data_IF_742875765754
#
_entry.id   IF_742875765754
#
_cell.length_a   1.000
_cell.length_b   1.000
_cell.length_c   1.000
_cell.angle_alpha   90.00
_cell.angle_beta   90.00
_cell.angle_gamma   90.00
#
_symmetry.space_group_name_H-M   'P 1'
#
loop_
_entity.id
_entity.type
_entity.pdbx_description
1 polymer ?
#
# COMPACT_ATOMS: atom_id res chain seq x y z
N UNK A 1 -31.93 23.33 -25.02
CA UNK A 1 -32.46 21.57 -24.95
C UNK A 1 -30.75 20.81 -25.24
N UNK A 2 -29.85 21.63 -24.59
CA UNK A 2 -27.98 21.55 -24.33
C UNK A 2 -27.83 20.47 -23.05
N UNK A 3 -28.69 20.49 -22.32
CA UNK A 3 -28.20 20.15 -20.44
C UNK A 3 -28.49 18.53 -20.26
N UNK A 4 -29.76 18.00 -20.83
CA UNK A 4 -30.16 16.48 -21.10
C UNK A 4 -29.22 15.24 -21.68
N UNK A 5 -28.21 15.96 -22.42
CA UNK A 5 -27.25 14.56 -23.11
C UNK A 5 -26.20 14.94 -22.52
N UNK A 6 -25.96 15.56 -21.13
CA UNK A 6 -24.88 15.47 -20.59
C UNK A 6 -24.90 14.75 -19.61
N UNK A 7 -26.35 14.81 -19.06
CA UNK A 7 -26.99 14.31 -17.85
C UNK A 7 -26.95 12.58 -17.92
N UNK A 8 -27.13 12.36 -19.23
CA UNK A 8 -27.40 10.80 -19.44
C UNK A 8 -26.35 10.03 -20.22
N UNK A 9 -25.30 11.06 -20.38
CA UNK A 9 -24.03 10.22 -20.74
C UNK A 9 -23.29 9.72 -19.32
N UNK A 10 -23.45 10.84 -18.07
CA UNK A 10 -22.88 10.81 -16.75
C UNK A 10 -23.89 9.74 -16.41
N UNK A 11 -25.12 9.34 -15.87
CA UNK A 11 -25.85 8.64 -15.68
C UNK A 11 -25.59 7.24 -15.81
N UNK A 12 -24.87 6.75 -16.91
CA UNK A 12 -24.53 5.98 -17.81
C UNK A 12 -22.48 5.50 -16.92
N UNK A 13 -22.22 6.81 -17.25
CA UNK A 13 -20.75 6.54 -17.15
C UNK A 13 -20.63 6.14 -15.29
N UNK A 14 -21.63 6.58 -14.44
CA UNK A 14 -21.79 6.54 -13.14
C UNK A 14 -22.68 5.04 -12.73
N UNK A 15 -23.29 4.37 -13.63
CA UNK A 15 -23.52 3.30 -13.63
C UNK A 15 -23.02 2.01 -13.55
N UNK A 16 -22.01 1.90 -14.95
CA UNK A 16 -20.95 1.31 -14.87
C UNK A 16 -19.49 1.15 -13.57
N UNK A 17 -19.40 2.72 -13.48
CA UNK A 17 -18.42 2.52 -12.22
C UNK A 17 -18.76 1.66 -10.90
N UNK A 18 -20.39 2.24 -10.71
CA UNK A 18 -21.02 1.56 -9.86
C UNK A 18 -21.19 0.10 -9.49
N UNK A 19 -21.20 -0.49 -10.74
CA UNK A 19 -21.46 -1.91 -11.11
C UNK A 19 -20.08 -2.57 -10.42
N UNK A 20 -18.95 -1.96 -11.63
CA UNK A 20 -17.80 -2.46 -11.24
C UNK A 20 -17.06 -2.16 -9.67
N UNK A 21 -17.54 -1.01 -9.24
CA UNK A 21 -17.44 -1.31 -7.57
C UNK A 21 -17.80 -1.91 -6.60
N UNK A 22 -19.00 -2.33 -7.32
CA UNK A 22 -19.87 -2.96 -6.05
C UNK A 22 -20.97 -2.13 -4.90
N UNK A 23 -20.80 -0.62 -5.81
CA UNK A 23 -21.83 0.42 -5.25
C UNK A 23 -23.28 0.16 -5.62
N UNK A 24 -23.94 0.76 -4.79
CA UNK A 24 -25.20 0.79 -4.90
C UNK A 24 -25.71 2.04 -5.64
N UNK A 25 -26.02 2.30 -6.64
CA UNK A 25 -26.02 2.96 -7.79
C UNK A 25 -26.88 4.16 -7.27
N UNK A 26 -27.94 4.50 -6.31
CA UNK A 26 -28.46 5.05 -5.66
C UNK A 26 -28.02 5.82 -4.42
N UNK A 27 -26.66 5.42 -3.97
CA UNK A 27 -25.84 5.59 -2.89
C UNK A 27 -24.90 6.97 -3.57
N UNK A 28 -24.27 6.93 -4.67
CA UNK A 28 -23.83 7.66 -5.53
C UNK A 28 -24.05 8.82 -5.96
N UNK A 29 -25.32 8.65 -6.42
CA UNK A 29 -26.15 9.76 -7.41
C UNK A 29 -26.82 10.37 -6.39
N UNK A 30 -27.37 9.62 -4.90
CA UNK A 30 -28.38 10.51 -4.47
C UNK A 30 -27.37 11.79 -3.71
N UNK A 31 -25.95 11.45 -3.63
CA UNK A 31 -25.13 12.08 -2.71
C UNK A 31 -24.26 12.92 -3.75
N UNK A 32 -24.38 12.76 -5.11
CA UNK A 32 -24.13 13.56 -5.83
C UNK A 32 -24.82 14.77 -6.03
N UNK A 33 -25.94 14.69 -6.29
CA UNK A 33 -27.18 15.57 -6.72
C UNK A 33 -27.09 16.40 -5.56
N UNK A 34 -27.03 16.10 -4.35
CA UNK A 34 -26.86 17.16 -3.62
C UNK A 34 -25.76 18.34 -3.45
N UNK A 35 -24.65 17.67 -4.23
CA UNK A 35 -23.17 18.68 -4.45
C UNK A 35 -23.46 19.80 -5.73
N UNK A 36 -23.62 20.83 -5.51
CA UNK A 36 -22.99 22.26 -6.52
C UNK A 36 -22.83 21.74 -7.39
N UNK A 37 -22.71 22.10 -8.88
CA UNK A 37 -22.31 21.92 -9.81
C UNK A 37 -20.86 22.29 -10.20
N UNK A 38 -20.56 23.57 -9.23
CA UNK A 38 -19.38 24.33 -9.41
C UNK A 38 -19.04 23.68 -8.39
N UNK A 39 -19.17 22.55 -7.19
CA UNK A 39 -18.22 22.14 -6.19
C UNK A 39 -17.97 20.51 -6.81
N UNK A 40 -18.51 19.69 -7.96
CA UNK A 40 -18.12 18.63 -8.08
C UNK A 40 -17.04 19.05 -9.28
N UNK A 41 -16.75 19.86 -9.73
CA UNK A 41 -15.06 19.38 -10.55
C UNK A 41 -13.98 20.00 -9.89
N UNK A 42 -14.34 20.02 -8.31
CA UNK A 42 -12.89 20.44 -7.46
C UNK A 42 -12.33 19.02 -6.98
N UNK A 43 -12.99 17.71 -6.99
CA UNK A 43 -12.59 16.44 -7.01
C UNK A 43 -12.75 15.46 -8.22
N UNK A 44 -12.15 14.80 -7.90
CA UNK A 44 -12.22 13.38 -9.18
C UNK A 44 -13.52 12.39 -8.89
N UNK A 45 -14.66 12.30 -9.67
CA UNK A 45 -14.86 10.91 -9.24
C UNK A 45 -14.68 10.08 -8.36
N UNK A 46 -13.45 9.40 -8.36
CA UNK A 46 -12.87 8.49 -7.45
C UNK A 46 -13.01 9.00 -5.92
N UNK A 47 -12.20 10.41 -6.27
CA UNK A 47 -12.50 11.05 -4.63
C UNK A 47 -13.46 11.43 -4.40
N UNK A 48 -14.63 11.79 -4.90
CA UNK A 48 -16.02 11.61 -4.38
C UNK A 48 -16.23 10.39 -3.77
N UNK A 49 -16.45 9.52 -4.31
CA UNK A 49 -17.13 8.49 -4.30
C UNK A 49 -16.26 7.78 -2.73
N UNK A 50 -14.71 7.91 -2.93
CA UNK A 50 -13.97 7.77 -1.31
C UNK A 50 -14.89 8.59 -0.09
N UNK A 51 -15.03 9.66 -0.17
CA UNK A 51 -15.41 10.96 0.57
C UNK A 51 -16.59 10.55 1.17
N UNK A 52 -17.45 9.98 0.38
CA UNK A 52 -18.92 9.17 0.62
C UNK A 52 -19.32 8.35 1.61
N UNK A 53 -17.91 7.22 1.19
CA UNK A 53 -17.86 5.96 2.10
C UNK A 53 -17.36 6.31 3.18
N UNK A 54 -16.01 6.76 3.26
CA UNK A 54 -15.69 7.38 4.87
C UNK A 54 -16.50 7.91 5.54
N UNK A 55 -17.45 9.51 5.02
CA UNK A 55 -18.54 9.62 6.08
C UNK A 55 -19.35 9.17 6.58
N UNK A 56 -20.11 7.92 5.16
CA UNK A 56 -20.94 7.12 5.82
C UNK A 56 -20.28 6.33 6.98
N UNK A 57 -19.33 5.80 7.11
CA UNK A 57 -18.41 4.74 7.83
C UNK A 57 -18.25 5.57 9.39
N UNK A 58 -18.21 7.22 9.41
CA UNK A 58 -18.20 7.63 10.31
C UNK A 58 -19.41 7.92 11.42
N UNK A 59 -20.66 7.46 10.41
CA UNK A 59 -22.16 7.33 11.06
C UNK A 59 -22.13 5.79 11.55
N UNK A 60 -21.78 5.43 11.61
CA UNK A 60 -21.69 3.70 11.21
C UNK A 60 -20.92 3.61 13.07
N UNK A 61 -21.95 2.75 14.25
CA UNK A 61 -21.81 2.55 15.51
C UNK A 61 -20.44 1.93 15.92
N UNK A 62 -19.60 2.03 17.24
CA UNK A 62 -18.61 1.26 16.98
C UNK A 62 -18.30 -0.05 16.98
N UNK A 63 -19.59 -0.81 17.56
CA UNK A 63 -19.94 -2.54 17.64
C UNK A 63 -19.86 -2.65 16.57
N UNK A 64 -20.48 -2.48 15.71
CA UNK A 64 -20.51 -2.81 14.15
C UNK A 64 -19.04 -2.49 13.16
N UNK A 65 -18.13 -1.64 13.87
CA UNK A 65 -17.02 -1.40 12.86
C UNK A 65 -15.80 -2.76 13.34
N UNK A 66 -16.00 -3.81 14.62
CA UNK A 66 -14.89 -4.93 14.75
C UNK A 66 -14.99 -5.79 14.11
N UNK A 67 -15.92 -5.97 13.29
CA UNK A 67 -15.26 -7.46 12.32
C UNK A 67 -16.08 -7.15 10.90
N UNK A 68 -14.96 -7.28 9.99
CA UNK A 68 -15.20 -7.07 8.57
C UNK A 68 -16.11 -7.75 8.16
N UNK A 69 -17.14 -7.42 7.29
CA UNK A 69 -18.54 -7.89 7.32
C UNK A 69 -19.33 -7.25 6.01
N UNK A 70 -19.56 -8.33 5.23
CA UNK A 70 -21.15 -7.53 4.18
C UNK A 70 -21.88 -6.56 4.64
N UNK A 71 -22.42 -6.69 5.85
CA UNK A 71 -23.46 -5.64 6.47
C UNK A 71 -22.87 -4.66 6.47
N UNK A 72 -21.54 -4.36 7.00
CA UNK A 72 -21.01 -3.11 7.10
C UNK A 72 -20.44 -2.40 5.84
N UNK A 73 -20.49 -2.99 4.76
CA UNK A 73 -20.07 -2.45 3.74
C UNK A 73 -21.57 -2.04 3.01
N UNK A 74 -22.29 -2.60 3.26
CA UNK A 74 -23.78 -2.60 2.69
C UNK A 74 -24.52 -0.92 3.76
N UNK A 75 -23.99 -0.81 4.72
CA UNK A 75 -24.26 0.34 5.46
C UNK A 75 -23.33 1.83 5.05
N UNK A 76 -22.32 1.20 4.70
CA UNK A 76 -21.45 2.61 3.88
C UNK A 76 -21.71 2.27 2.11
N UNK A 77 -22.32 1.94 1.35
CA UNK A 77 -23.36 1.82 0.11
C UNK A 77 -22.94 0.96 -0.65
N UNK A 78 -22.37 -0.36 -0.30
CA UNK A 78 -22.07 -1.25 -0.77
C UNK A 78 -23.14 -2.05 -1.31
N UNK A 79 -23.19 -3.01 -2.89
CA UNK A 79 -24.10 -3.64 -2.98
C UNK A 79 -23.60 -5.15 -1.85
N UNK A 80 -24.47 -5.65 -0.98
CA UNK A 80 -24.04 -6.89 -0.15
C UNK A 80 -24.17 -7.94 -1.59
N UNK A 81 -24.72 -8.20 -2.09
CA UNK A 81 -24.96 -9.46 -3.35
C UNK A 81 -23.08 -9.10 -4.53
N UNK A 82 -22.63 -8.04 -4.15
CA UNK A 82 -21.31 -7.62 -5.22
C UNK A 82 -20.25 -8.82 -4.77
N UNK A 83 -19.61 -9.31 -6.26
CA UNK A 83 -18.29 -10.00 -6.11
C UNK A 83 -17.47 -8.96 -5.03
N UNK A 84 -17.53 -7.71 -5.47
CA UNK A 84 -16.11 -6.57 -4.62
C UNK A 84 -16.62 -6.95 -3.28
N UNK A 85 -17.59 -7.03 -2.80
CA UNK A 85 -18.24 -7.06 -1.42
C UNK A 85 -16.95 -8.39 -0.38
N UNK A 86 -17.29 -9.62 -1.15
CA UNK A 86 -16.70 -10.86 -0.55
C UNK A 86 -14.87 -10.42 -0.78
N UNK A 87 -14.37 -9.74 -2.06
CA UNK A 87 -13.13 -9.49 -2.06
C UNK A 87 -12.61 -8.29 -1.17
N UNK A 88 -13.35 -7.30 -0.74
CA UNK A 88 -13.13 -6.23 0.08
C UNK A 88 -12.64 -6.91 1.66
N UNK A 89 -13.90 -8.11 1.99
CA UNK A 89 -13.46 -8.60 3.33
C UNK A 89 -12.96 -9.82 3.49
N UNK A 90 -12.88 -10.32 2.22
CA UNK A 90 -11.31 -11.18 2.40
C UNK A 90 -10.71 -10.50 2.62
N UNK A 91 -9.79 -9.64 2.08
CA UNK A 91 -8.87 -8.64 1.93
C UNK A 91 -8.65 -8.00 3.32
N UNK A 92 -9.30 -7.39 3.65
CA UNK A 92 -10.22 -6.82 5.13
C UNK A 92 -9.70 -7.99 6.38
N UNK A 93 -10.17 -9.31 6.42
CA UNK A 93 -9.35 -10.09 6.88
C UNK A 93 -8.09 -10.37 7.35
N UNK A 94 -7.38 -10.67 5.75
CA UNK A 94 -5.82 -10.76 5.92
C UNK A 94 -4.93 -9.67 6.47
N UNK A 95 -5.19 -8.17 6.34
CA UNK A 95 -5.17 -6.89 6.54
C UNK A 95 -5.41 -6.26 7.94
N UNK A 96 -6.23 -7.40 9.07
CA UNK A 96 -7.01 -6.90 10.13
C UNK A 96 -6.62 -6.20 11.01
N UNK A 97 -5.22 -6.56 11.21
CA UNK A 97 -4.27 -5.63 11.97
C UNK A 97 -3.73 -4.15 11.70
N UNK A 98 -3.90 -4.02 10.78
CA UNK A 98 -2.97 -2.83 9.90
C UNK A 98 -3.98 -1.71 9.34
N UNK A 99 -5.18 -2.73 8.57
CA UNK A 99 -6.13 -1.44 7.51
C UNK A 99 -7.86 -2.35 8.07
N UNK A 100 -8.28 -1.46 8.52
CA UNK A 100 -9.87 -1.37 8.66
C UNK A 100 -10.56 -1.01 7.80
N UNK A 101 -11.68 -2.54 7.71
CA UNK A 101 -12.61 -2.21 6.34
C UNK A 101 -13.07 -0.98 5.88
N UNK A 102 -13.42 0.14 6.35
CA UNK A 102 -13.15 0.99 5.46
C UNK A 102 -11.91 2.09 4.80
N UNK A 103 -10.99 1.65 5.12
CA UNK A 103 -9.48 1.87 4.29
C UNK A 103 -9.51 0.66 3.37
N UNK A 104 -9.72 -0.33 3.76
CA UNK A 104 -9.84 -1.47 2.45
C UNK A 104 -10.66 -1.43 1.41
N UNK A 105 -11.94 -0.88 1.94
CA UNK A 105 -12.82 -0.57 1.14
C UNK A 105 -12.48 0.96 -0.33
N UNK A 106 -11.71 1.85 0.50
CA UNK A 106 -11.33 2.87 -0.20
C UNK A 106 -10.07 2.56 -1.01
N UNK A 107 -9.09 1.45 -0.49
CA UNK A 107 -7.78 0.73 -1.43
C UNK A 107 -8.71 0.41 -2.42
N UNK A 108 -9.42 -0.80 -2.01
CA UNK A 108 -9.87 -0.96 -3.36
C UNK A 108 -10.61 -0.33 -4.55
N UNK A 109 -11.39 0.69 -4.24
CA UNK A 109 -11.68 1.69 -4.66
C UNK A 109 -11.09 2.36 -5.56
N UNK A 110 -9.63 2.58 -5.41
CA UNK A 110 -8.80 3.57 -5.89
C UNK A 110 -7.85 2.80 -6.95
N UNK A 111 -7.64 1.18 -6.30
CA UNK A 111 -6.96 -0.24 -7.46
C UNK A 111 -8.07 0.00 -8.55
N UNK A 112 -9.37 0.01 -8.27
CA UNK A 112 -10.26 -0.55 -9.67
C UNK A 112 -10.37 1.11 -10.44
N UNK A 113 -9.96 2.01 -9.67
CA UNK A 113 -9.87 3.14 -10.65
C UNK A 113 -8.52 3.43 -11.82
N UNK A 114 -7.42 2.71 -10.93
CA UNK A 114 -5.88 2.92 -11.57
C UNK A 114 -6.00 1.90 -12.45
N UNK A 115 -6.69 0.80 -12.05
CA UNK A 115 -6.54 -0.48 -13.42
C UNK A 115 -7.52 -1.29 -13.94
N UNK A 116 -8.73 -0.79 -14.09
CA UNK A 116 -9.84 -1.01 -14.73
C UNK A 116 -10.56 -0.21 -15.03
N UNK A 117 -10.81 1.03 -14.58
CA UNK A 117 -11.79 1.94 -14.97
C UNK A 117 -10.99 2.98 -16.12
N UNK A 118 -9.53 3.19 -15.97
CA UNK A 118 -9.23 4.59 -17.09
C UNK A 118 -9.25 4.23 -18.15
N UNK A 119 -9.86 4.22 -19.11
CA UNK A 119 -9.90 4.26 -20.71
C UNK A 119 -8.22 4.28 -21.07
N UNK A 120 -7.60 4.90 -20.62
CA UNK A 120 -6.24 5.21 -21.28
C UNK A 120 -5.44 4.22 -20.63
N UNK A 121 -5.66 2.73 -19.63
CA UNK A 121 -5.11 1.68 -19.49
C UNK A 121 -5.03 0.62 -20.89
N UNK A 122 -4.27 0.67 -21.98
CA UNK A 122 -3.88 -0.17 -22.78
C UNK A 122 -3.64 -1.28 -21.55
N UNK A 123 -4.02 -2.70 -21.20
CA UNK A 123 -3.89 -3.10 -19.96
C UNK A 123 -2.97 -4.57 -20.69
N UNK A 124 -1.74 -3.86 -20.95
CA UNK A 124 -0.36 -4.90 -20.55
C UNK A 124 -0.83 -5.25 -19.45
N UNK A 125 -0.33 -6.66 -19.39
CA UNK A 125 -0.59 -7.07 -18.29
C UNK A 125 0.75 -7.24 -17.13
N UNK A 126 1.82 -6.54 -17.91
CA UNK A 126 2.92 -6.38 -16.52
C UNK A 126 3.35 -4.44 -17.58
N UNK A 127 4.11 -3.98 -16.80
CA UNK A 127 4.35 -2.57 -17.16
C UNK A 127 5.63 -2.50 -17.96
N UNK A 128 6.48 -3.19 -17.43
CA UNK A 128 8.07 -3.27 -18.63
C UNK A 128 8.07 -4.02 -19.23
N UNK A 129 8.41 -4.79 -20.43
CA UNK A 129 8.64 -5.73 -20.90
C UNK A 129 7.46 -6.60 -21.62
N UNK A 130 6.58 -6.28 -21.33
CA UNK A 130 5.65 -7.12 -20.97
C UNK A 130 5.21 -8.53 -21.81
N UNK A 131 5.94 -8.66 -22.98
CA UNK A 131 6.09 -9.96 -24.24
C UNK A 131 7.06 -10.61 -23.49
N UNK A 132 7.97 -10.41 -22.34
CA UNK A 132 8.81 -11.11 -21.28
C UNK A 132 8.27 -11.77 -20.22
N UNK A 133 7.90 -12.98 -20.18
CA UNK A 133 7.08 -13.50 -18.84
C UNK A 133 8.10 -14.53 -18.32
N UNK A 134 7.98 -14.78 -16.97
CA UNK A 134 8.64 -16.15 -16.51
C UNK A 134 10.05 -15.99 -16.62
N UNK A 135 10.72 -15.21 -17.03
CA UNK A 135 12.04 -15.17 -17.63
C UNK A 135 13.27 -13.73 -17.14
N UNK A 136 14.10 -13.58 -16.24
CA UNK A 136 14.45 -12.40 -15.95
C UNK A 136 15.37 -11.47 -16.81
N UNK A 137 15.17 -10.12 -16.56
CA UNK A 137 15.55 -9.51 -17.82
C UNK A 137 16.24 -8.18 -16.60
N UNK A 138 17.35 -7.49 -17.41
CA UNK A 138 18.16 -6.96 -16.55
C UNK A 138 17.43 -4.90 -17.19
N UNK A 139 17.22 -4.39 -16.27
CA UNK A 139 17.26 -2.94 -16.55
C UNK A 139 17.99 -2.27 -16.02
N UNK A 140 18.79 -1.03 -16.94
CA UNK A 140 19.44 0.08 -16.81
C UNK A 140 19.13 1.31 -16.36
N UNK A 141 19.36 1.58 -14.84
CA UNK A 141 19.06 2.92 -14.52
C UNK A 141 20.27 4.04 -14.73
N UNK A 142 19.96 5.13 -15.50
CA UNK A 142 21.20 6.64 -15.08
C UNK A 142 20.20 7.01 -13.80
N UNK A 143 20.89 7.24 -12.72
CA UNK A 143 20.80 8.37 -12.43
C UNK A 143 21.02 9.67 -12.94
N UNK A 144 20.35 10.12 -13.34
CA UNK A 144 20.00 11.84 -13.94
C UNK A 144 20.65 12.81 -13.05
N UNK A 145 20.83 12.32 -11.33
CA UNK A 145 20.77 13.73 -10.59
C UNK A 145 22.50 13.68 -9.91
N UNK A 146 23.27 13.46 -10.46
CA UNK A 146 24.88 13.20 -10.35
C UNK A 146 26.15 13.42 -11.43
N UNK A 147 26.04 15.03 -11.43
CA UNK A 147 26.86 15.67 -12.31
C UNK A 147 28.68 15.04 -11.36
N UNK A 148 28.89 13.52 -11.10
CA UNK A 148 29.71 13.37 -10.74
C UNK A 148 30.35 12.29 -11.89
N UNK A 149 32.04 12.84 -12.71
CA UNK A 149 32.30 12.06 -13.57
C UNK A 149 32.59 10.81 -13.25
N UNK A 150 32.23 10.15 -13.85
CA UNK A 150 31.68 8.55 -13.70
C UNK A 150 30.19 7.85 -13.55
N UNK A 151 29.53 8.09 -14.16
CA UNK A 151 27.91 7.62 -13.98
C UNK A 151 28.34 6.49 -13.49
N UNK A 152 27.78 5.56 -12.26
CA UNK A 152 27.85 4.13 -12.20
C UNK A 152 26.47 3.86 -12.69
N UNK A 153 26.40 3.18 -13.70
CA UNK A 153 25.00 2.36 -14.01
C UNK A 153 24.67 1.54 -13.33
N UNK A 154 23.27 1.81 -12.76
CA UNK A 154 22.58 1.11 -11.85
C UNK A 154 22.03 0.44 -12.52
N UNK A 155 22.22 -1.26 -12.05
CA UNK A 155 21.29 -2.28 -13.01
C UNK A 155 20.31 -2.96 -11.86
N UNK A 156 18.97 -3.06 -11.92
CA UNK A 156 17.94 -3.53 -11.35
C UNK A 156 17.86 -5.10 -12.13
N UNK A 157 17.47 -5.89 -11.81
CA UNK A 157 16.40 -7.52 -12.22
C UNK A 157 15.36 -7.16 -12.71
N UNK A 158 14.57 -8.16 -13.08
CA UNK A 158 13.14 -7.57 -13.02
C UNK A 158 12.38 -9.35 -13.40
N UNK A 159 11.42 -9.55 -13.06
CA UNK A 159 11.04 -10.94 -13.49
C UNK A 159 9.58 -11.00 -13.71
N UNK A 160 8.58 -10.35 -14.95
CA UNK A 160 7.01 -10.51 -14.91
C UNK A 160 6.66 -12.18 -14.64
N UNK A 161 6.34 -12.32 -13.34
CA UNK A 161 5.62 -13.85 -12.77
C UNK A 161 4.11 -13.80 -13.10
N UNK A 162 3.69 -14.74 -14.05
CA UNK A 162 2.50 -15.27 -14.18
C UNK A 162 2.51 -16.45 -13.62
N UNK A 163 1.04 -16.22 -12.53
CA UNK A 163 1.22 -17.73 -11.35
C UNK A 163 -0.47 -17.98 -11.10
N UNK A 164 -0.88 -18.91 -10.22
CA UNK A 164 -2.22 -18.83 -9.88
C UNK A 164 -1.73 -18.54 -8.30
N UNK A 165 -2.59 -18.54 -7.60
CA UNK A 165 -2.58 -18.07 -5.81
C UNK A 165 -1.93 -19.54 -5.00
N UNK A 166 -2.03 -20.14 -5.75
CA UNK A 166 -1.39 -21.88 -5.00
C UNK A 166 -0.34 -21.77 -5.31
N UNK A 167 0.52 -21.68 -5.91
CA UNK A 167 1.68 -21.42 -6.32
C UNK A 167 2.58 -19.95 -5.84
N UNK A 168 2.27 -19.16 -5.97
CA UNK A 168 2.88 -17.84 -5.58
C UNK A 168 3.82 -17.71 -5.13
N UNK A 169 3.75 -18.22 -3.58
CA UNK A 169 4.79 -18.60 -2.79
C UNK A 169 5.77 -19.48 -2.70
N UNK A 170 5.40 -20.25 -3.80
CA UNK A 170 6.32 -21.31 -3.67
C UNK A 170 7.59 -21.02 -4.55
N UNK A 171 6.49 -20.64 -6.01
CA UNK A 171 7.55 -19.72 -7.22
C UNK A 171 8.56 -18.49 -6.33
N UNK A 172 8.21 -17.53 -5.58
CA UNK A 172 8.74 -16.48 -5.04
C UNK A 172 9.62 -17.16 -4.05
N UNK A 173 9.58 -18.54 -3.15
CA UNK A 173 11.00 -18.99 -2.64
C UNK A 173 12.24 -19.14 -3.63
N UNK A 174 11.53 -20.21 -4.31
CA UNK A 174 12.63 -20.39 -5.99
C UNK A 174 13.07 -19.07 -6.78
N UNK A 175 12.59 -18.33 -6.69
CA UNK A 175 13.46 -17.32 -7.59
C UNK A 175 14.31 -16.26 -6.86
N UNK A 176 13.76 -16.30 -5.40
CA UNK A 176 14.36 -15.78 -4.66
C UNK A 176 15.93 -16.49 -3.95
N UNK A 177 14.93 -17.50 -3.83
CA UNK A 177 16.47 -18.42 -3.74
C UNK A 177 17.54 -18.78 -4.63
N UNK A 178 17.47 -18.67 -5.93
CA UNK A 178 18.24 -18.54 -6.95
C UNK A 178 18.86 -16.53 -7.28
N UNK A 179 18.41 -16.00 -7.14
CA UNK A 179 18.71 -14.51 -7.14
C UNK A 179 19.73 -14.01 -5.74
N UNK A 180 19.49 -14.46 -4.68
CA UNK A 180 19.77 -13.74 -3.36
C UNK A 180 21.34 -15.13 -2.90
N UNK A 181 22.33 -14.44 -3.27
CA UNK A 181 23.54 -14.80 -2.31
C UNK A 181 23.36 -14.90 -1.20
N UNK A 182 24.06 -16.18 -0.48
CA UNK A 182 23.72 -16.34 1.12
C UNK A 182 25.24 -15.54 1.07
N UNK A 183 25.21 -14.22 1.36
CA UNK A 183 26.31 -13.38 1.98
C UNK A 183 26.15 -12.92 3.28
N UNK A 184 26.19 -13.42 4.24
CA UNK A 184 26.49 -12.62 5.60
C UNK A 184 26.47 -11.34 5.65
N UNK A 185 27.27 -10.82 4.75
CA UNK A 185 27.57 -8.86 4.82
C UNK A 185 25.86 -8.31 4.48
N UNK A 186 25.37 -9.25 3.57
CA UNK A 186 23.90 -8.27 3.57
C UNK A 186 22.82 -8.52 4.29
N UNK A 187 21.76 -7.44 4.32
CA UNK A 187 20.43 -8.01 5.02
C UNK A 187 19.33 -7.94 3.55
N UNK A 188 18.71 -8.80 3.17
CA UNK A 188 17.71 -8.45 2.22
C UNK A 188 16.38 -7.99 3.18
N UNK A 189 15.49 -7.43 2.52
CA UNK A 189 14.57 -6.70 2.72
C UNK A 189 13.60 -6.75 1.75
N UNK A 190 12.26 -6.41 2.22
CA UNK A 190 11.19 -6.55 1.07
C UNK A 190 10.07 -5.55 1.09
N UNK A 191 9.96 -4.82 -0.35
CA UNK A 191 8.79 -3.92 -0.03
C UNK A 191 7.56 -4.56 -1.14
N UNK A 192 6.21 -4.88 -0.77
CA UNK A 192 5.11 -5.20 -1.10
C UNK A 192 4.29 -3.97 -1.86
N UNK A 193 4.22 -3.74 -2.84
CA UNK A 193 3.34 -2.92 -3.51
C UNK A 193 2.81 -3.25 -5.15
N UNK A 194 2.12 -2.29 -5.72
CA UNK A 194 1.57 -2.12 -6.88
C UNK A 194 2.40 -1.67 -8.09
N UNK A 195 2.15 -2.89 -9.10
CA UNK A 195 2.75 -2.29 -10.51
C UNK A 195 3.29 -1.18 -10.78
N UNK A 196 2.26 -0.16 -11.08
CA UNK A 196 2.75 1.41 -10.89
C UNK A 196 3.44 1.81 -10.17
N UNK A 197 3.12 2.04 -8.70
CA UNK A 197 4.32 2.15 -7.58
C UNK A 197 5.21 1.59 -7.82
N UNK A 198 5.58 0.27 -7.99
CA UNK A 198 7.13 -0.04 -8.44
C UNK A 198 7.83 0.62 -9.63
N UNK A 199 7.07 0.64 -10.74
CA UNK A 199 7.90 1.82 -11.86
C UNK A 199 8.30 3.24 -11.64
N UNK A 200 7.21 3.54 -10.47
CA UNK A 200 7.40 5.01 -9.96
C UNK A 200 8.96 4.50 -8.70
N UNK A 201 8.96 3.89 -7.94
CA UNK A 201 9.73 3.75 -7.38
C UNK A 201 11.11 3.37 -7.65
N UNK A 202 11.58 2.74 -9.08
CA UNK A 202 12.32 2.51 -9.91
C UNK A 202 12.86 3.98 -11.06
N UNK A 203 12.33 4.43 -11.22
CA UNK A 203 12.60 5.52 -11.97
C UNK A 203 12.51 6.86 -11.21
N UNK A 204 11.33 6.71 -10.28
CA UNK A 204 11.71 8.37 -9.20
C UNK A 204 12.27 8.21 -8.29
N UNK A 205 12.55 7.21 -7.51
CA UNK A 205 12.65 7.13 -5.94
C UNK A 205 11.73 6.53 -4.98
N UNK A 206 12.07 6.40 -3.93
CA UNK A 206 11.16 6.46 -3.08
C UNK A 206 10.63 7.63 -2.23
N UNK A 207 9.32 8.11 -2.71
CA UNK A 207 8.53 9.41 -2.17
C UNK A 207 7.99 8.84 -0.89
N UNK A 208 8.59 9.57 0.00
CA UNK A 208 8.39 8.92 1.78
C UNK A 208 6.49 10.04 1.61
N UNK A 209 6.05 10.51 1.23
CA UNK A 209 4.46 11.24 1.44
C UNK A 209 3.62 10.71 0.64
N UNK A 210 3.78 9.24 0.00
CA UNK A 210 2.96 8.49 -0.52
C UNK A 210 2.71 7.29 0.38
N UNK A 211 3.34 7.44 1.77
CA UNK A 211 3.22 6.62 2.70
C UNK A 211 1.66 6.68 3.11
N UNK A 212 1.61 5.20 3.55
CA UNK A 212 -0.37 5.22 4.13
C UNK A 212 -0.21 6.09 5.80
N UNK A 213 -1.50 6.16 6.07
CA UNK A 213 -1.94 7.24 6.93
C UNK A 213 -1.79 5.90 7.93
N UNK A 214 -1.77 6.02 9.12
CA UNK A 214 -2.00 5.69 10.74
C UNK A 214 -0.96 4.18 10.30
N UNK A 215 0.08 4.29 10.13
CA UNK A 215 1.00 2.85 10.46
C UNK A 215 1.63 3.01 11.82
N UNK A 216 2.48 1.94 12.03
CA UNK A 216 2.92 1.54 13.02
C UNK A 216 4.18 2.72 13.65
N UNK A 217 5.07 2.92 12.50
CA UNK A 217 5.87 4.19 12.57
C UNK A 217 5.83 5.14 11.81
N UNK A 218 4.68 5.78 11.37
CA UNK A 218 4.18 6.80 10.37
C UNK A 218 3.20 7.01 10.59
N UNK A 219 2.63 8.23 9.56
CA UNK A 219 1.25 8.86 9.30
C UNK A 219 1.64 9.58 8.04
N UNK A 220 1.21 8.85 6.96
CA UNK A 220 1.32 9.43 5.57
C UNK A 220 2.69 9.94 4.72
N UNK A 221 3.56 9.61 5.98
CA UNK A 221 5.06 10.31 5.70
C UNK A 221 6.01 8.79 5.91
N UNK A 222 6.39 8.04 5.20
CA UNK A 222 7.25 6.94 5.77
C UNK A 222 7.58 5.38 4.16
N UNK A 223 8.41 4.93 4.37
CA UNK A 223 8.41 3.31 3.19
C UNK A 223 8.71 2.20 4.51
N UNK A 224 8.00 1.51 4.04
CA UNK A 224 8.08 0.26 5.15
C UNK A 224 8.82 -1.21 4.54
N UNK A 225 9.74 -1.80 5.35
CA UNK A 225 10.04 -2.92 4.44
C UNK A 225 10.17 -3.75 5.67
N UNK A 226 9.93 -5.28 5.00
CA UNK A 226 10.09 -6.08 6.02
C UNK A 226 11.67 -7.16 5.61
N UNK A 227 11.68 -8.28 6.80
CA UNK A 227 12.44 -9.42 6.03
C UNK A 227 12.07 -10.40 5.72
N UNK A 228 10.53 -10.56 5.30
CA UNK A 228 9.61 -11.25 5.37
C UNK A 228 9.12 -11.27 3.91
N UNK A 229 9.86 -12.08 2.92
CA UNK A 229 9.07 -11.78 1.69
C UNK A 229 7.51 -12.16 1.31
N UNK A 230 7.10 -13.15 2.17
CA UNK A 230 5.97 -13.92 2.06
C UNK A 230 5.04 -12.57 2.51
N UNK A 231 5.06 -12.20 3.58
CA UNK A 231 4.42 -10.91 4.47
C UNK A 231 4.63 -9.96 3.49
N UNK A 232 5.65 -9.44 2.76
CA UNK A 232 5.03 -8.58 2.24
C UNK A 232 4.22 -8.85 0.48
N UNK A 233 4.88 -9.92 0.32
CA UNK A 233 3.95 -10.46 -0.94
C UNK A 233 2.47 -10.47 -0.26
N UNK A 234 2.12 -10.72 0.84
CA UNK A 234 0.71 -11.07 1.18
C UNK A 234 -0.07 -9.71 1.56
N UNK A 235 0.99 -8.74 1.76
CA UNK A 235 0.55 -7.43 1.66
C UNK A 235 -0.05 -6.56 0.25
N UNK A 236 1.08 -6.96 -0.59
CA UNK A 236 0.82 -6.50 -2.17
C UNK A 236 -0.72 -6.96 -2.62
N UNK A 237 -0.62 -8.18 -2.05
CA UNK A 237 -2.24 -9.40 -2.81
C UNK A 237 -3.24 -8.71 -2.38
N UNK A 238 -3.38 -8.52 -1.19
CA UNK A 238 -4.19 -8.11 -0.23
C UNK A 238 -4.89 -6.61 -0.88
N UNK A 239 -3.99 -5.72 -1.00
CA UNK A 239 -3.91 -4.30 -1.43
C UNK A 239 -4.39 -3.91 -2.95
N UNK A 240 -3.58 -4.93 -3.64
CA UNK A 240 -3.64 -4.13 -5.16
C UNK A 240 -4.31 -5.84 -6.16
N UNK A 241 -4.67 -5.31 -7.12
CA UNK A 241 -5.32 -6.37 -8.16
C UNK A 241 -3.66 -6.53 -9.12
N UNK A 242 -2.60 -6.06 -8.95
CA UNK A 242 -1.45 -6.00 -9.92
C UNK A 242 -0.36 -5.67 -8.55
N UNK A 243 -0.14 -6.72 -8.10
CA UNK A 243 1.02 -6.98 -6.98
C UNK A 243 2.66 -7.05 -7.51
N UNK A 244 3.41 -6.47 -6.98
CA UNK A 244 4.56 -6.19 -7.08
C UNK A 244 5.42 -6.26 -5.65
N UNK A 245 6.69 -6.79 -5.74
CA UNK A 245 7.94 -6.92 -4.96
C UNK A 245 9.17 -6.12 -5.50
N UNK A 246 9.18 -5.39 -4.33
CA UNK A 246 11.00 -4.92 -4.60
C UNK A 246 11.37 -5.13 -3.28
N UNK A 247 12.91 -6.21 -4.17
CA UNK A 247 13.99 -6.57 -3.08
C UNK A 247 14.93 -5.81 -3.37
N UNK A 248 15.90 -5.24 -1.72
CA UNK A 248 16.47 -4.54 -1.55
C UNK A 248 17.39 -5.53 -0.29
N UNK A 249 18.70 -5.29 -1.36
CA UNK A 249 19.98 -5.69 -1.05
C UNK A 249 20.76 -4.75 -0.11
N UNK A 250 20.76 -5.05 1.02
CA UNK A 250 21.08 -3.53 2.09
C UNK A 250 22.97 -4.26 2.33
N UNK A 251 23.95 -3.60 2.40
CA UNK A 251 25.08 -4.00 2.91
C UNK A 251 25.25 -3.36 4.56
N UNK A 252 25.34 -4.56 5.23
CA UNK A 252 25.58 -4.04 6.92
C UNK A 252 26.28 -2.98 7.55
N UNK A 253 27.42 -3.60 6.69
CA UNK A 253 28.55 -2.16 7.57
C UNK A 253 28.45 -0.78 6.46
N UNK A 254 28.33 -0.33 5.36
CA UNK A 254 27.95 0.69 4.62
C UNK A 254 26.69 1.59 5.37
N UNK A 255 25.27 0.40 5.30
CA UNK A 255 24.31 1.36 5.65
C UNK A 255 24.41 1.61 7.39
N UNK A 256 25.36 0.82 8.16
CA UNK A 256 25.09 1.20 9.51
C UNK A 256 25.94 2.18 9.72
N UNK A 257 26.88 3.44 9.58
CA UNK A 257 27.59 4.45 9.56
C UNK A 257 26.51 6.12 9.58
N UNK A 258 25.88 5.69 8.62
CA UNK A 258 25.45 7.33 7.65
C UNK A 258 23.95 7.25 8.26
N UNK A 259 22.91 6.15 8.48
CA UNK A 259 21.44 6.69 8.84
C UNK A 259 21.53 6.47 10.58
N UNK A 260 20.92 7.63 11.23
CA UNK A 260 20.21 7.53 12.63
C UNK A 260 19.24 6.85 12.89
N UNK A 261 19.52 5.57 13.72
CA UNK A 261 18.30 4.52 13.48
C UNK A 261 18.01 4.43 14.87
N UNK A 262 16.71 4.54 15.32
CA UNK A 262 15.72 4.19 15.94
C UNK A 262 15.18 2.55 16.27
N UNK A 263 15.50 1.77 17.16
CA UNK A 263 15.66 0.16 17.32
C UNK A 263 14.59 0.77 18.60
N UNK A 264 13.52 -0.18 18.21
CA UNK A 264 12.88 -0.39 19.11
C UNK A 264 12.50 -2.43 19.65
N UNK A 265 12.89 -2.83 19.48
CA UNK A 265 12.76 -4.44 19.76
C UNK A 265 13.31 -4.48 21.35
N UNK A 266 13.96 -3.98 22.54
CA UNK A 266 14.23 -3.86 23.36
C UNK A 266 13.56 -2.79 24.26
N UNK A 267 12.66 -2.03 23.60
CA UNK A 267 11.72 -0.59 24.93
C UNK A 267 10.29 -0.81 24.44
N UNK A 268 9.89 -1.75 24.97
CA UNK A 268 8.17 -1.98 24.99
C UNK A 268 7.60 -0.66 24.95
N UNK A 269 8.07 -0.04 26.22
CA UNK A 269 7.16 1.22 26.71
C UNK A 269 7.11 2.24 25.16
N UNK A 270 8.54 2.75 24.67
CA UNK A 270 9.05 3.32 23.67
C UNK A 270 7.89 2.90 22.51
N UNK A 271 7.84 1.60 22.41
CA UNK A 271 7.32 0.63 20.86
C UNK A 271 5.95 1.39 21.13
N UNK A 272 5.41 1.13 22.42
CA UNK A 272 4.02 1.56 22.75
C UNK A 272 3.65 2.87 22.67
N UNK A 273 4.32 3.34 22.48
CA UNK A 273 3.84 5.02 22.82
C UNK A 273 3.82 5.24 21.42
N UNK A 274 5.09 5.18 20.28
CA UNK A 274 4.95 5.63 19.32
C UNK A 274 3.95 4.91 18.17
N UNK A 275 3.37 3.31 18.31
CA UNK A 275 2.41 2.78 17.65
C UNK A 275 1.42 3.39 18.28
N UNK A 276 1.10 3.70 19.20
CA UNK A 276 -0.50 4.16 19.55
C UNK A 276 -0.83 5.63 18.91
N UNK A 277 0.61 6.65 18.99
CA UNK A 277 0.06 7.66 18.34
C UNK A 277 0.20 7.69 16.87
N UNK A 278 1.02 7.17 16.27
CA UNK A 278 0.79 7.13 14.85
C UNK A 278 -0.52 6.41 14.37
N UNK A 279 -1.17 5.19 14.80
CA UNK A 279 -2.38 4.55 14.64
C UNK A 279 -3.56 5.09 15.16
N UNK A 280 -3.33 6.08 16.33
CA UNK A 280 -4.37 7.01 16.18
C UNK A 280 -5.37 8.09 15.61
N UNK A 281 -3.96 8.84 14.29
CA UNK A 281 -3.83 9.70 13.37
C UNK A 281 -3.50 10.72 14.37
N UNK A 282 -3.21 10.87 15.45
CA UNK A 282 -2.85 11.79 16.48
C UNK A 282 -1.43 12.39 16.10
N UNK A 283 -0.81 12.81 15.37
CA UNK A 283 0.74 12.38 15.78
C UNK A 283 1.17 14.07 16.71
N UNK A 284 1.05 13.55 18.05
CA UNK A 284 1.22 14.64 19.31
C UNK A 284 3.20 15.27 18.59
N UNK A 285 3.14 16.51 18.62
CA UNK A 285 3.87 17.78 18.82
C UNK A 285 5.40 16.92 19.68
N UNK A 286 5.27 15.89 20.42
CA UNK A 286 6.16 15.00 21.22
C UNK A 286 6.89 14.37 20.26
N UNK A 287 5.92 13.70 19.96
CA UNK A 287 6.36 12.29 19.17
C UNK A 287 7.03 12.86 17.71
N UNK A 288 6.61 13.65 17.32
CA UNK A 288 7.66 14.59 16.04
C UNK A 288 9.07 15.02 16.72
N UNK A 289 9.01 15.88 17.11
CA UNK A 289 10.49 16.27 17.90
C UNK A 289 11.04 15.04 18.51
N UNK A 290 10.95 13.71 18.90
CA UNK A 290 11.54 13.16 19.75
C UNK A 290 11.95 12.09 18.44
N UNK A 291 11.05 12.02 17.18
CA UNK A 291 11.97 11.26 16.39
C UNK A 291 12.38 11.51 14.54
N UNK A 292 12.63 13.62 15.25
CA UNK A 292 13.15 14.13 13.93
C UNK A 292 15.12 13.92 14.27
N UNK A 293 15.37 13.32 15.00
CA UNK A 293 16.61 12.75 15.35
C UNK A 293 17.19 11.31 14.19
N UNK A 294 16.16 10.73 14.86
CA UNK A 294 16.18 9.72 13.44
C UNK A 294 15.93 9.36 11.84
N UNK A 295 16.62 8.61 11.09
CA UNK A 295 16.25 8.75 9.67
C UNK A 295 15.74 7.31 9.40
N UNK A 296 15.10 6.67 10.24
CA UNK A 296 14.42 5.08 10.41
C UNK A 296 14.42 4.65 11.77
N UNK A 297 13.73 4.01 11.55
CA UNK A 297 12.72 3.04 12.55
C UNK A 297 12.72 1.77 12.86
N UNK A 298 12.79 1.02 13.18
CA UNK A 298 13.01 -0.13 13.49
C UNK A 298 12.09 -1.57 14.72
N UNK A 299 11.60 -1.77 14.53
CA UNK A 299 10.92 -2.95 15.29
C UNK A 299 10.03 -3.71 15.00
N UNK A 300 9.24 -4.65 16.07
CA UNK A 300 8.33 -6.19 16.20
C UNK A 300 7.11 -5.07 15.26
N UNK A 301 6.30 -5.72 14.43
CA UNK A 301 5.06 -5.46 13.69
C UNK A 301 3.81 -5.53 14.65
N UNK A 302 2.91 -4.25 14.69
CA UNK A 302 1.50 -4.35 15.54
C UNK A 302 0.82 -5.73 15.44
N UNK A 303 0.41 -5.81 16.15
CA UNK A 303 -0.66 -6.66 16.59
C UNK A 303 -1.43 -5.60 16.90
N UNK A 304 -3.20 -6.07 16.83
CA UNK A 304 -4.60 -5.20 17.02
C UNK A 304 -5.41 -6.07 17.98
N UNK A 305 -5.94 -6.09 18.84
CA UNK A 305 -6.79 -6.01 19.71
C UNK A 305 -7.56 -5.28 20.50
N UNK A 306 -9.29 -5.53 20.35
CA UNK A 306 -10.04 -4.67 20.68
C UNK A 306 -10.10 -4.98 22.74
N UNK A 307 -10.02 -3.94 23.41
CA UNK A 307 -10.13 -3.98 24.69
C UNK A 307 -11.75 -4.45 25.09
N UNK A 308 -12.21 -5.63 25.52
CA UNK A 308 -13.34 -5.65 25.67
C UNK A 308 -14.90 -4.93 26.85
N UNK A 309 -13.39 -4.59 27.65
CA UNK A 309 -14.72 -3.45 28.78
C UNK A 309 -14.25 -2.64 28.30
N UNK A 310 -13.49 -1.50 27.52
CA UNK A 310 -13.36 0.16 26.94
C UNK A 310 -14.05 0.17 25.35
N UNK A 311 -13.55 -0.87 24.63
CA UNK A 311 -13.80 -0.89 23.41
C UNK A 311 -12.62 -0.02 22.90
N UNK A 312 -11.62 0.17 23.37
CA UNK A 312 -10.47 1.19 22.65
C UNK A 312 -9.53 -0.36 22.07
N UNK A 313 -8.26 0.19 21.01
CA UNK A 313 -7.85 -0.77 20.44
C UNK A 313 -6.26 -0.60 20.94
N UNK A 314 -6.07 -2.07 21.39
CA UNK A 314 -4.73 -1.96 22.17
C UNK A 314 -3.79 -2.68 21.48
N UNK A 315 -2.56 -1.96 21.14
CA UNK A 315 -1.71 -2.95 20.34
C UNK A 315 0.02 -3.53 21.24
N UNK A 316 0.11 -4.47 20.45
CA UNK A 316 0.94 -5.39 21.10
C UNK A 316 2.09 -5.91 19.92
N UNK A 317 3.00 -6.20 20.16
CA UNK A 317 4.19 -6.63 19.80
C UNK A 317 3.85 -7.77 18.75
N UNK A 318 4.07 -8.45 17.42
CA UNK A 318 3.73 -9.60 17.24
C UNK A 318 5.12 -10.19 17.04
N UNK A 319 5.36 -11.43 18.16
CA UNK A 319 6.59 -12.21 18.11
C UNK A 319 7.42 -12.36 17.29
N UNK A 320 8.84 -12.48 17.11
CA UNK A 320 9.64 -13.03 16.04
C UNK A 320 9.63 -12.07 14.75
N UNK A 321 8.19 -10.86 14.37
CA UNK A 321 8.35 -9.48 13.12
C UNK A 321 9.21 -9.11 13.10
N UNK A 322 9.51 -8.88 12.23
CA UNK A 322 10.60 -7.77 11.44
C UNK A 322 10.15 -6.58 10.90
N UNK A 323 9.57 -4.83 11.24
CA UNK A 323 9.51 -3.95 10.18
C UNK A 323 10.81 -2.43 10.36
N UNK A 324 10.80 -2.59 9.56
CA UNK A 324 11.63 -0.92 9.14
C UNK A 324 11.04 -0.15 8.47
N UNK A 325 10.74 1.39 8.70
CA UNK A 325 10.07 2.80 8.46
C UNK A 325 11.54 3.38 8.60
N UNK A 326 12.14 3.81 6.88
CA UNK A 326 12.19 5.20 6.64
C UNK A 326 11.49 6.10 6.61
N UNK A 327 12.09 7.32 7.39
CA UNK A 327 11.48 8.36 7.63
C UNK A 327 11.96 9.71 7.18
N UNK A 328 13.09 9.63 6.39
CA UNK A 328 14.13 10.53 5.93
C UNK A 328 14.22 10.39 4.82
N UNK A 329 14.27 11.65 3.67
CA UNK A 329 14.55 11.51 2.34
C UNK A 329 15.83 11.09 1.91
N UNK A 330 17.23 12.09 2.98
CA UNK A 330 18.06 11.21 2.29
C UNK A 330 18.73 9.43 2.78
N UNK A 331 18.12 9.43 3.82
CA UNK A 331 18.16 7.50 3.55
C UNK A 331 17.06 6.98 2.67
N UNK A 332 15.92 7.68 2.49
CA UNK A 332 15.36 6.51 1.28
C UNK A 332 15.77 6.52 -0.23
N UNK A 333 16.65 7.78 -0.15
CA UNK A 333 17.73 7.76 -1.59
C UNK A 333 18.88 7.21 -1.46
N UNK A 334 19.64 6.65 0.23
CA UNK A 334 20.42 5.59 0.05
C UNK A 334 20.20 4.03 -0.43
N UNK A 335 18.57 4.21 0.38
CA UNK A 335 17.99 2.87 -0.07
C UNK A 335 17.33 2.72 -1.08
N UNK A 336 17.56 3.56 -1.92
CA UNK A 336 16.77 3.40 -3.75
C UNK A 336 18.26 2.51 -4.32
N UNK A 337 19.40 3.30 -4.33
CA UNK A 337 20.67 2.58 -4.72
C UNK A 337 21.00 0.75 -4.23
N UNK A 338 20.33 0.64 -3.32
CA UNK A 338 20.07 -0.92 -3.11
C UNK A 338 19.07 -1.82 -3.36
N UNK A 339 18.51 -1.17 -4.66
CA UNK A 339 17.04 -2.32 -5.01
C UNK A 339 17.54 -2.91 -5.55
N UNK A 340 17.99 -3.92 -5.73
CA UNK A 340 18.12 -5.19 -6.16
C UNK A 340 17.13 -5.77 -7.51
N UNK A 341 16.21 -6.31 -7.08
CA UNK A 341 15.32 -6.69 -7.94
C UNK A 341 13.50 -6.42 -7.86
N UNK A 342 13.20 -6.70 -9.06
CA UNK A 342 11.30 -6.25 -8.91
C UNK A 342 11.17 -7.74 -9.30
N UNK A 343 9.94 -8.48 -8.77
CA UNK A 343 9.10 -9.36 -9.12
C UNK A 343 7.60 -8.92 -9.33
N UNK A 344 7.27 -8.59 -10.53
CA UNK A 344 5.75 -7.90 -11.19
C UNK A 344 5.08 -9.27 -10.91
N UNK A 345 3.61 -9.42 -10.14
CA UNK A 345 3.07 -10.81 -10.42
C UNK A 345 1.53 -10.28 -11.17
N UNK A 346 1.34 -11.34 -11.98
CA UNK A 346 -0.32 -11.70 -12.50
C UNK A 346 -0.81 -12.77 -12.07
N UNK A 347 -1.53 -12.87 -10.95
CA UNK A 347 -1.89 -13.48 -9.81
C UNK A 347 -3.38 -14.47 -10.70
N UNK A 348 -3.66 -15.13 -11.27
CA UNK A 348 -4.67 -15.44 -11.72
C UNK A 348 -5.91 -16.58 -10.55
#
# INVERSE_FOLDING_TARGET
>A
MLERSSLDGLFREISDICSFLGLRQTFVLDKLEKISSEDRDHQSLCDWIVTFVQNSFQSVSLTDKRSPSAELLASIGFDPRSSAVETIVARARNTQHHIDLCEMAEIFIRDQFKYKVSPSSVTCMFPLRSNITNTWFRLSIFSSDVEIVGGSECHVDLINLVTIESHAYSILRTELGNLLSKDDQNVVLFHGTDHLSACDILFRGIDLCQGRQKRDFSCGSGFYLTDNCEEALNWAKNTTTKPALLVFQVNRQEHSTDAEKLNLFNDEQRWCEIVTSFRSGEKTARTRKSLAAYDLIEGPVSTMKTNGSTGELVFSPKPLSYQMCLISDSCADIFRRTLHSILFFDIC
#
